data_IF_310433877374
#
_entry.id   IF_310433877374
#
_cell.length_a   1.000
_cell.length_b   1.000
_cell.length_c   1.000
_cell.angle_alpha   90.00
_cell.angle_beta   90.00
_cell.angle_gamma   90.00
#
_symmetry.space_group_name_H-M   'P 1'
#
loop_
_entity.id
_entity.type
_entity.pdbx_description
1 polymer ?
#
# COMPACT_ATOMS: atom_id res chain seq x y z
N UNK A 1 -13.98 -0.30 8.28
CA UNK A 1 -12.09 -0.35 8.37
C UNK A 1 -12.42 -2.00 8.98
N UNK A 2 -11.56 -3.14 8.69
CA UNK A 2 -11.67 -4.72 9.05
C UNK A 2 -10.73 -4.72 9.80
N UNK A 3 -10.29 -4.72 10.72
CA UNK A 3 -9.05 -5.27 11.75
C UNK A 3 -8.21 -6.73 11.04
N UNK A 4 -7.43 -7.04 10.61
CA UNK A 4 -7.11 -8.68 10.42
C UNK A 4 -6.36 -8.53 11.02
N UNK A 5 -6.66 -9.10 12.23
CA UNK A 5 -6.43 -9.71 13.50
C UNK A 5 -5.25 -11.06 12.96
N UNK A 6 -3.69 -10.64 13.54
CA UNK A 6 -2.89 -11.47 13.10
C UNK A 6 -3.11 -12.93 13.45
N UNK A 7 -3.36 -13.91 12.81
CA UNK A 7 -3.51 -15.29 13.17
C UNK A 7 -2.29 -16.03 12.38
N UNK A 8 -1.16 -16.65 13.60
CA UNK A 8 -0.43 -17.74 13.04
C UNK A 8 -1.36 -18.48 12.43
N UNK A 9 -1.91 -19.23 11.17
CA UNK A 9 -2.53 -20.59 10.65
C UNK A 9 -1.87 -21.24 10.65
N UNK A 10 -2.51 -22.42 11.04
CA UNK A 10 -1.59 -23.72 10.62
C UNK A 10 -3.02 -24.24 9.50
N UNK A 11 -1.91 -24.51 8.76
CA UNK A 11 -2.74 -25.20 7.56
C UNK A 11 -2.43 -26.29 7.08
N UNK A 12 -4.23 -26.75 7.47
CA UNK A 12 -4.51 -27.37 6.37
C UNK A 12 -4.92 -27.61 5.22
N UNK A 13 -4.40 -28.21 4.62
CA UNK A 13 -4.10 -27.96 2.34
C UNK A 13 -5.04 -28.25 2.07
N UNK A 14 -5.79 -27.82 1.37
CA UNK A 14 -6.91 -27.98 -0.50
C UNK A 14 -5.93 -27.04 -1.25
N UNK A 15 -5.04 -27.86 -2.44
CA UNK A 15 -4.07 -26.69 -3.25
C UNK A 15 -4.83 -27.31 -4.39
N UNK A 16 -4.78 -25.90 -5.05
CA UNK A 16 -4.72 -25.76 -6.49
C UNK A 16 -3.68 -25.26 -7.30
N UNK A 17 -2.88 -25.48 -8.03
CA UNK A 17 -1.89 -24.62 -8.77
C UNK A 17 -2.45 -23.73 -9.75
N UNK A 18 -2.08 -22.22 -9.78
CA UNK A 18 -2.44 -21.08 -10.42
C UNK A 18 -1.23 -21.30 -11.47
N UNK A 19 -1.53 -21.16 -12.67
CA UNK A 19 -0.46 -20.68 -13.54
C UNK A 19 -0.75 -19.85 -14.30
N UNK A 20 0.21 -18.88 -14.04
CA UNK A 20 0.29 -17.79 -14.95
C UNK A 20 0.50 -17.86 -16.41
N UNK A 21 -0.24 -17.35 -17.02
CA UNK A 21 -0.67 -17.23 -18.18
C UNK A 21 0.02 -15.69 -19.15
N UNK A 22 0.85 -15.48 -19.55
CA UNK A 22 0.71 -14.29 -20.24
C UNK A 22 -0.28 -14.33 -21.40
N UNK A 23 -0.83 -13.02 -21.84
CA UNK A 23 -1.89 -12.84 -22.54
C UNK A 23 -1.23 -12.96 -24.13
N UNK A 24 -0.70 -13.91 -24.86
CA UNK A 24 0.06 -13.34 -25.97
C UNK A 24 -1.19 -14.26 -27.44
N UNK A 25 -1.37 -13.26 -28.13
CA UNK A 25 -1.94 -13.76 -29.73
C UNK A 25 -0.47 -13.57 -30.45
N UNK A 26 -0.23 -14.67 -31.35
CA UNK A 26 0.89 -15.03 -32.00
C UNK A 26 1.56 -16.56 -31.85
N UNK A 27 1.87 -17.16 -32.65
CA UNK A 27 2.98 -18.04 -33.30
C UNK A 27 3.84 -18.55 -32.76
N UNK A 28 3.95 -19.56 -32.24
CA UNK A 28 5.36 -20.44 -32.50
C UNK A 28 6.59 -20.25 -32.49
N UNK A 29 7.15 -20.58 -31.35
CA UNK A 29 8.85 -21.67 -31.60
C UNK A 29 8.45 -22.31 -30.09
N UNK A 30 8.79 -23.42 -30.49
CA UNK A 30 9.11 -24.78 -29.32
C UNK A 30 9.91 -24.39 -27.73
N UNK A 31 9.70 -25.25 -27.07
CA UNK A 31 10.76 -25.50 -25.94
C UNK A 31 11.38 -24.78 -24.83
N UNK A 32 10.59 -24.44 -23.76
CA UNK A 32 11.54 -24.50 -22.96
C UNK A 32 10.74 -23.71 -21.71
N UNK A 33 9.49 -24.82 -21.03
CA UNK A 33 8.45 -24.03 -20.18
C UNK A 33 9.10 -24.16 -18.17
N UNK A 34 9.56 -22.98 -18.37
CA UNK A 34 10.09 -22.76 -16.66
C UNK A 34 8.78 -22.87 -16.66
N UNK A 35 8.06 -23.26 -15.82
CA UNK A 35 6.49 -23.19 -15.10
C UNK A 35 6.68 -22.68 -13.65
N UNK A 36 6.62 -21.20 -14.04
CA UNK A 36 6.72 -20.64 -12.28
C UNK A 36 5.14 -21.06 -11.90
N UNK A 37 5.45 -21.68 -10.50
CA UNK A 37 4.16 -22.27 -9.85
C UNK A 37 3.80 -21.34 -8.77
N UNK A 38 2.48 -20.40 -8.60
CA UNK A 38 2.34 -19.60 -7.51
C UNK A 38 1.50 -20.34 -6.52
N UNK A 39 1.17 -20.13 -5.39
CA UNK A 39 0.18 -20.87 -4.19
C UNK A 39 -0.65 -19.82 -4.27
N UNK A 40 -1.87 -20.68 -4.08
CA UNK A 40 -3.42 -19.80 -4.00
C UNK A 40 -3.27 -20.79 -2.48
N UNK A 41 -3.62 -19.98 -1.70
CA UNK A 41 -4.57 -20.47 -0.36
C UNK A 41 -5.58 -19.69 -0.47
N UNK A 42 -7.16 -20.72 -0.50
CA UNK A 42 -8.58 -20.00 -0.57
C UNK A 42 -8.56 -20.10 0.80
N UNK A 43 -9.32 -18.73 0.99
CA UNK A 43 -9.79 -18.35 2.51
C UNK A 43 -11.10 -18.72 2.04
N UNK A 44 -11.97 -19.24 2.11
CA UNK A 44 -13.27 -19.41 1.80
C UNK A 44 -14.49 -19.39 2.85
N UNK A 45 -14.74 -18.51 3.18
CA UNK A 45 -16.20 -18.45 3.83
C UNK A 45 -16.75 -18.85 3.76
N UNK A 46 -17.08 -20.16 4.00
CA UNK A 46 -18.74 -20.95 3.36
C UNK A 46 -19.61 -20.33 3.52
N UNK A 47 -19.93 -20.11 2.52
CA UNK A 47 -21.72 -19.40 2.61
C UNK A 47 -22.52 -20.87 2.27
N UNK A 48 -23.01 -21.58 3.08
CA UNK A 48 -24.08 -22.69 3.19
C UNK A 48 -24.58 -21.97 2.07
N UNK A 49 -25.05 -22.99 0.28
CA UNK A 49 -26.75 -22.34 -0.10
C UNK A 49 -27.54 -23.93 0.76
N UNK A 50 -28.68 -24.07 1.34
CA UNK A 50 -29.17 -24.53 1.94
C UNK A 50 -29.30 -25.66 1.06
N UNK A 51 -29.64 -26.93 1.26
CA UNK A 51 -30.10 -28.22 0.73
C UNK A 51 -31.45 -28.32 1.56
N UNK A 52 -32.21 -28.93 0.71
CA UNK A 52 -33.64 -28.60 1.32
C UNK A 52 -33.64 -29.62 2.00
N UNK A 53 -33.76 -29.88 3.59
CA UNK A 53 -33.48 -30.90 4.05
C UNK A 53 -34.45 -30.51 5.63
N UNK A 54 -35.64 -30.80 6.29
CA UNK A 54 -35.97 -29.94 7.51
C UNK A 54 -35.22 -30.41 9.18
N UNK A 55 -34.68 -29.52 9.19
CA UNK A 55 -34.15 -29.32 10.42
C UNK A 55 -34.91 -28.39 11.78
N UNK A 56 -34.38 -28.67 12.96
CA UNK A 56 -35.38 -28.11 13.96
C UNK A 56 -34.74 -26.37 14.38
N UNK A 57 -35.30 -25.67 15.03
CA UNK A 57 -34.78 -24.24 14.80
C UNK A 57 -33.46 -24.22 15.62
N UNK A 58 -32.21 -24.03 14.97
CA UNK A 58 -31.24 -23.45 15.43
C UNK A 58 -31.14 -22.33 15.93
N UNK A 59 -30.73 -21.82 17.56
CA UNK A 59 -30.49 -20.40 18.01
C UNK A 59 -29.25 -19.83 16.48
N UNK A 60 -30.12 -18.35 16.27
CA UNK A 60 -29.16 -17.95 15.78
C UNK A 60 -27.59 -16.97 16.41
N UNK A 61 -26.86 -17.78 16.15
CA UNK A 61 -25.28 -18.28 15.98
C UNK A 61 -24.70 -16.90 14.89
N UNK A 62 -23.99 -15.56 15.42
CA UNK A 62 -23.80 -14.83 14.53
C UNK A 62 -22.64 -15.34 13.01
N UNK A 63 -22.77 -15.28 11.85
CA UNK A 63 -21.65 -16.16 10.68
C UNK A 63 -20.46 -15.67 10.94
N UNK A 64 -20.38 -14.67 11.85
CA UNK A 64 -18.58 -14.09 11.65
C UNK A 64 -17.55 -14.45 12.31
N UNK A 65 -18.22 -15.62 13.44
CA UNK A 65 -16.44 -15.86 14.16
C UNK A 65 -16.03 -17.92 13.69
N UNK A 66 -15.33 -17.62 12.62
CA UNK A 66 -14.66 -18.62 12.35
C UNK A 66 -13.40 -19.66 12.93
N UNK A 67 -13.02 -18.67 14.32
CA UNK A 67 -12.23 -19.10 14.88
C UNK A 67 -12.31 -18.51 17.09
N UNK A 68 -13.03 -19.10 17.96
CA UNK A 68 -12.82 -18.85 18.94
C UNK A 68 -11.38 -19.33 19.61
N UNK A 69 -11.21 -18.93 20.54
CA UNK A 69 -10.10 -19.05 21.33
C UNK A 69 -11.31 -19.52 22.34
N UNK A 70 -10.60 -20.77 23.00
CA UNK A 70 -10.76 -21.12 24.69
C UNK A 70 -10.45 -20.25 25.66
N UNK A 71 -11.81 -20.02 26.44
CA UNK A 71 -11.78 -18.80 27.66
C UNK A 71 -10.40 -18.64 28.32
N UNK A 72 -10.06 -19.95 28.44
CA UNK A 72 -8.55 -19.87 28.89
C UNK A 72 -7.23 -19.21 28.32
N UNK A 73 -7.36 -19.11 26.95
CA UNK A 73 -6.31 -18.30 26.15
C UNK A 73 -6.97 -17.08 25.81
N UNK A 74 -8.20 -16.85 25.67
CA UNK A 74 -8.43 -15.63 26.00
C UNK A 74 -8.22 -14.10 26.61
N UNK A 75 -8.04 -15.16 27.74
CA UNK A 75 -7.69 -14.30 29.07
C UNK A 75 -5.95 -13.74 28.57
N UNK A 76 -5.59 -14.48 27.94
CA UNK A 76 -3.97 -13.53 27.21
C UNK A 76 -3.90 -12.56 27.00
N UNK A 77 -5.24 -12.55 25.88
CA UNK A 77 -5.22 -11.27 25.02
C UNK A 77 -5.41 -10.02 25.84
N UNK A 78 -4.72 -9.04 25.36
CA UNK A 78 -5.18 -7.77 25.86
C UNK A 78 -6.27 -7.39 24.86
N UNK A 79 -7.07 -6.54 24.91
CA UNK A 79 -7.68 -5.61 23.79
C UNK A 79 -8.42 -4.29 24.52
N UNK A 80 -8.58 -3.05 23.63
CA UNK A 80 -8.40 -1.92 23.84
C UNK A 80 -9.79 -1.69 23.00
N UNK A 81 -10.57 -0.81 23.59
CA UNK A 81 -12.12 -0.30 22.99
C UNK A 81 -12.21 0.82 23.42
N UNK A 82 -12.84 1.83 22.47
CA UNK A 82 -13.39 3.20 22.74
C UNK A 82 -14.77 2.82 23.59
N UNK A 83 -15.13 3.56 24.86
CA UNK A 83 -16.56 3.13 25.22
C UNK A 83 -17.21 4.44 24.04
N UNK A 84 -18.09 3.91 23.53
CA UNK A 84 -19.13 4.94 22.50
C UNK A 84 -19.84 5.71 23.40
N UNK A 85 -20.15 5.96 24.66
CA UNK A 85 -21.03 6.47 25.76
C UNK A 85 -20.50 7.91 25.91
N UNK A 86 -18.82 8.10 25.83
CA UNK A 86 -17.67 9.11 26.14
C UNK A 86 -17.22 10.09 25.31
N UNK A 87 -18.10 9.33 23.79
CA UNK A 87 -17.84 10.21 22.35
C UNK A 87 -19.36 10.79 21.84
N UNK A 88 -19.42 12.03 22.77
CA UNK A 88 -20.84 12.57 21.83
C UNK A 88 -20.67 13.20 20.23
N UNK A 89 -19.98 13.22 19.38
CA UNK A 89 -19.35 13.45 18.45
C UNK A 89 -19.45 12.40 17.57
N UNK A 90 -19.84 11.52 16.88
CA UNK A 90 -19.48 10.60 15.76
C UNK A 90 -18.49 9.88 16.00
N UNK A 91 -18.75 8.41 15.42
CA UNK A 91 -18.21 6.83 16.23
C UNK A 91 -16.57 7.03 15.64
N UNK A 92 -15.55 7.67 16.70
CA UNK A 92 -14.56 7.50 16.67
C UNK A 92 -13.72 6.40 16.22
N UNK A 93 -13.35 6.40 14.49
CA UNK A 93 -12.61 5.63 14.31
C UNK A 93 -11.41 5.15 14.57
N UNK A 94 -11.00 4.05 14.53
CA UNK A 94 -9.17 3.81 14.38
C UNK A 94 -8.66 3.59 13.22
N UNK A 95 -7.79 4.53 12.35
CA UNK A 95 -7.40 4.39 10.96
C UNK A 95 -6.31 3.80 10.72
N UNK A 96 -5.10 3.98 12.05
CA UNK A 96 -3.66 3.56 11.77
C UNK A 96 -3.19 3.17 13.23
N UNK A 97 -2.29 2.11 12.76
CA UNK A 97 -1.49 1.59 14.44
C UNK A 97 -0.11 1.40 13.63
N UNK A 98 1.17 2.25 15.18
CA UNK A 98 2.08 1.88 14.97
C UNK A 98 2.68 0.98 16.66
N UNK A 99 3.63 0.59 16.33
CA UNK A 99 4.48 -0.22 17.42
C UNK A 99 5.84 0.21 17.49
N UNK A 100 5.84 0.36 18.89
CA UNK A 100 7.55 0.68 19.05
C UNK A 100 7.85 -0.75 19.59
N UNK A 101 8.68 -1.75 18.61
CA UNK A 101 9.48 -3.00 18.92
C UNK A 101 10.36 -3.30 20.44
N UNK A 102 10.49 -1.58 20.74
CA UNK A 102 11.60 -1.83 22.33
C UNK A 102 10.98 -1.91 23.09
N UNK A 103 9.46 -0.70 23.31
CA UNK A 103 9.19 -0.78 24.31
C UNK A 103 7.68 -1.37 24.80
N UNK A 104 7.34 -2.15 23.45
CA UNK A 104 6.22 -2.83 23.30
C UNK A 104 4.70 -1.61 23.37
N UNK A 105 4.84 -0.71 23.05
CA UNK A 105 3.99 0.23 23.15
C UNK A 105 3.30 0.84 21.93
N UNK A 106 2.09 0.14 22.05
CA UNK A 106 1.29 0.80 20.60
C UNK A 106 0.43 2.12 21.05
N UNK A 107 0.80 2.89 19.43
CA UNK A 107 -0.08 3.95 19.29
C UNK A 107 -0.80 3.87 17.90
N UNK A 108 -2.25 4.64 18.36
CA UNK A 108 -3.38 4.94 17.81
C UNK A 108 -3.60 5.75 16.70
N UNK A 109 -3.42 6.10 15.86
CA UNK A 109 -4.23 7.16 15.05
C UNK A 109 -5.36 6.93 14.79
N UNK A 110 -6.31 7.47 15.34
CA UNK A 110 -8.21 7.53 15.11
C UNK A 110 -8.65 8.76 14.13
N UNK A 111 -10.08 9.23 14.50
CA UNK A 111 -10.29 10.16 13.85
C UNK A 111 -10.59 11.75 14.98
N UNK A 112 -9.47 13.00 15.08
CA UNK A 112 -9.47 13.79 15.90
C UNK A 112 -8.50 13.54 17.15
N UNK A 113 -7.86 12.03 16.89
CA UNK A 113 -7.20 11.72 18.25
C UNK A 113 -6.03 10.82 17.59
N UNK A 114 -5.34 10.86 18.41
CA UNK A 114 -4.12 9.74 19.04
C UNK A 114 -4.04 9.36 20.59
N UNK A 115 -3.65 8.06 20.24
CA UNK A 115 -3.53 7.42 21.59
C UNK A 115 -2.29 6.81 21.61
N UNK A 116 -1.89 6.95 23.14
CA UNK A 116 -0.39 6.08 23.00
C UNK A 116 -0.94 4.99 24.49
N UNK A 117 -0.70 3.03 24.00
CA UNK A 117 -1.31 2.20 25.02
C UNK A 117 0.09 1.65 25.44
N UNK A 118 0.51 0.95 27.13
CA UNK A 118 0.99 -0.07 27.18
C UNK A 118 0.96 -1.20 26.69
N UNK A 119 2.05 -1.97 26.94
CA UNK A 119 2.14 -3.36 26.37
C UNK A 119 1.17 -4.38 26.51
N UNK A 120 0.10 -3.19 27.98
CA UNK A 120 -0.91 -4.68 28.14
C UNK A 120 -1.91 -3.86 27.97
N UNK A 121 -2.27 -3.04 26.67
CA UNK A 121 -3.02 -2.27 26.26
C UNK A 121 -3.78 -1.03 27.05
N UNK A 122 -3.22 -0.84 28.18
CA UNK A 122 -3.36 0.35 28.75
C UNK A 122 -3.24 1.80 28.72
N UNK A 123 -4.02 2.06 28.46
CA UNK A 123 -4.26 3.59 27.85
C UNK A 123 -2.91 4.70 28.84
N UNK A 124 -1.64 4.99 28.24
CA UNK A 124 -0.85 6.11 28.96
C UNK A 124 -1.36 7.38 28.73
N UNK A 125 -0.98 7.67 27.33
CA UNK A 125 -1.78 9.19 26.67
C UNK A 125 -2.76 9.10 25.89
N UNK A 126 -3.23 10.20 25.63
CA UNK A 126 -3.83 10.80 24.63
C UNK A 126 -3.59 12.15 24.25
N UNK A 127 -4.03 12.27 23.14
CA UNK A 127 -3.87 13.95 22.26
C UNK A 127 -4.84 14.12 21.55
N UNK A 128 -5.93 15.36 21.72
CA UNK A 128 -6.69 15.57 20.99
C UNK A 128 -5.93 16.35 19.38
N UNK A 129 -6.46 15.66 17.82
CA UNK A 129 -5.52 16.49 17.30
C UNK A 129 -7.09 16.82 16.29
N UNK A 130 -8.07 17.02 16.89
CA UNK A 130 -9.17 17.58 15.89
C UNK A 130 -10.07 17.68 16.84
N UNK A 131 -11.76 18.01 16.19
CA UNK A 131 -11.66 18.46 15.18
C UNK A 131 -11.32 19.86 15.42
N UNK A 132 -10.95 20.68 14.00
CA UNK A 132 -10.34 22.13 13.80
C UNK A 132 -10.82 22.67 12.95
N UNK A 133 -10.82 24.49 13.06
CA UNK A 133 -11.22 25.28 12.16
C UNK A 133 -10.16 24.97 10.79
N UNK A 134 -10.90 24.89 9.98
CA UNK A 134 -9.80 24.74 8.82
C UNK A 134 -10.69 24.37 7.31
N UNK A 135 -10.44 25.26 6.27
CA UNK A 135 -10.83 25.11 4.82
C UNK A 135 -9.74 24.49 3.73
N UNK A 136 -10.18 23.69 2.94
CA UNK A 136 -9.13 23.06 1.58
C UNK A 136 -8.54 23.91 1.05
N UNK A 137 -8.98 25.04 1.11
CA UNK A 137 -8.30 26.61 -0.30
C UNK A 137 -7.45 27.49 0.83
N UNK A 138 -6.98 26.91 2.01
CA UNK A 138 -6.02 27.56 2.91
C UNK A 138 -4.85 26.56 2.48
N UNK A 139 -3.62 27.16 2.83
CA UNK A 139 -2.34 26.86 2.98
C UNK A 139 -1.75 25.67 3.80
N UNK A 140 -1.29 24.90 4.01
CA UNK A 140 -0.80 23.96 4.70
C UNK A 140 -0.06 24.59 5.83
N UNK A 141 -0.06 26.04 5.83
CA UNK A 141 0.33 26.50 7.42
C UNK A 141 -0.91 27.27 8.25
N UNK A 142 -1.87 26.96 7.68
CA UNK A 142 -3.41 26.78 8.18
C UNK A 142 -3.59 28.50 7.42
N UNK A 143 -5.44 28.50 7.43
CA UNK A 143 -6.10 30.02 7.37
C UNK A 143 -5.70 31.11 7.29
N UNK A 144 -5.71 32.41 6.62
CA UNK A 144 -5.71 33.63 7.23
C UNK A 144 -6.71 34.09 8.20
N UNK A 145 -6.66 34.87 8.73
CA UNK A 145 -8.38 35.74 9.18
C UNK A 145 -9.49 35.99 8.33
N UNK A 146 -8.72 35.86 6.86
CA UNK A 146 -9.78 36.16 6.11
C UNK A 146 -10.83 34.87 4.92
N UNK A 147 -10.23 34.11 5.49
CA UNK A 147 -10.61 32.75 5.08
C UNK A 147 -11.73 32.21 5.75
N UNK A 148 -12.69 31.85 5.28
CA UNK A 148 -13.65 31.38 5.75
C UNK A 148 -13.59 29.75 5.92
N UNK A 149 -13.52 29.75 7.40
CA UNK A 149 -13.56 28.32 8.29
C UNK A 149 -14.68 27.72 8.65
N UNK A 150 -14.87 26.05 8.46
CA UNK A 150 -15.77 25.37 9.32
C UNK A 150 -14.79 24.53 10.18
N UNK A 151 -15.56 24.09 10.81
CA UNK A 151 -15.16 23.04 12.12
C UNK A 151 -15.00 21.89 11.12
N UNK A 152 -13.43 21.05 11.05
CA UNK A 152 -13.71 19.74 10.38
C UNK A 152 -12.81 18.85 11.12
N UNK A 153 -13.46 17.41 10.98
CA UNK A 153 -12.72 16.34 11.55
C UNK A 153 -11.57 16.04 10.92
N UNK A 154 -10.57 15.80 11.84
CA UNK A 154 -9.33 15.21 11.52
C UNK A 154 -8.91 13.60 11.50
N UNK A 155 -9.08 13.70 10.54
CA UNK A 155 -8.74 11.86 9.73
C UNK A 155 -7.13 11.27 9.67
N UNK A 156 -6.92 10.72 11.13
CA UNK A 156 -5.54 9.88 10.83
C UNK A 156 -5.25 9.39 9.40
N UNK A 157 -3.94 9.85 8.34
CA UNK A 157 -3.61 9.17 7.14
C UNK A 157 -2.62 8.44 7.50
N UNK A 158 -2.03 8.75 8.41
CA UNK A 158 -0.74 8.21 8.35
C UNK A 158 0.18 8.41 9.76
N UNK A 159 0.66 7.39 10.04
CA UNK A 159 0.90 7.08 11.20
C UNK A 159 2.21 6.02 11.32
N UNK A 160 3.43 6.80 11.54
CA UNK A 160 4.95 5.71 11.37
C UNK A 160 5.54 6.16 12.91
N UNK A 161 6.49 5.25 13.25
CA UNK A 161 6.98 5.66 14.43
C UNK A 161 8.77 5.53 13.54
N UNK A 162 8.92 6.39 13.59
CA UNK A 162 10.76 6.57 13.62
C UNK A 162 11.64 5.81 14.66
N UNK A 163 11.79 4.82 14.76
CA UNK A 163 12.73 4.38 15.88
C UNK A 163 13.94 4.78 16.00
N UNK A 164 14.70 5.22 14.90
CA UNK A 164 16.03 5.96 14.86
C UNK A 164 16.13 7.34 16.01
N UNK A 165 14.67 8.40 15.47
CA UNK A 165 14.82 9.41 16.35
C UNK A 165 14.03 9.38 17.70
N UNK A 166 13.42 8.43 17.39
CA UNK A 166 12.59 8.15 18.13
C UNK A 166 10.99 8.84 18.59
N UNK A 167 11.21 9.11 17.37
CA UNK A 167 9.68 10.21 17.21
C UNK A 167 8.53 9.31 16.10
N UNK A 168 7.35 9.40 16.30
CA UNK A 168 5.93 9.55 15.86
C UNK A 168 5.86 10.30 15.03
N UNK A 169 5.73 9.95 13.84
CA UNK A 169 5.06 11.14 12.77
C UNK A 169 4.03 10.41 12.49
N UNK A 170 3.03 11.74 12.67
CA UNK A 170 1.42 11.22 12.58
C UNK A 170 0.81 12.55 11.56
N UNK A 171 0.34 12.09 10.07
CA UNK A 171 -0.26 13.22 9.29
C UNK A 171 -1.85 12.85 9.53
N UNK A 172 -2.66 14.29 9.23
CA UNK A 172 -4.03 14.30 9.29
C UNK A 172 -4.51 14.45 7.82
N UNK A 173 -6.18 14.51 8.20
CA UNK A 173 -6.29 15.16 6.27
C UNK A 173 -6.82 16.69 6.21
N UNK A 174 -6.69 16.98 7.57
CA UNK A 174 -6.58 18.89 7.75
C UNK A 174 -5.02 19.24 7.25
N UNK A 175 -5.08 20.78 7.47
CA UNK A 175 -3.94 21.68 6.83
C UNK A 175 -3.04 20.99 5.44
N UNK A 176 -3.94 20.76 4.71
CA UNK A 176 -3.54 20.04 3.10
C UNK A 176 -3.22 18.68 3.42
N UNK A 177 -2.95 17.86 4.31
CA UNK A 177 -2.87 16.95 4.58
C UNK A 177 -1.26 16.74 5.51
N UNK A 178 -0.90 17.58 6.27
CA UNK A 178 0.22 17.78 7.08
C UNK A 178 0.53 17.26 8.49
N UNK A 179 1.88 17.28 8.74
CA UNK A 179 2.13 16.20 9.91
C UNK A 179 2.81 16.90 10.74
N UNK A 180 2.56 16.34 12.10
CA UNK A 180 3.12 16.34 13.42
C UNK A 180 4.25 15.42 14.07
N UNK A 181 5.39 15.62 14.42
CA UNK A 181 5.98 14.63 15.00
C UNK A 181 6.03 14.82 16.61
N UNK A 182 5.57 13.75 17.05
CA UNK A 182 6.12 13.57 18.50
C UNK A 182 6.72 12.69 19.36
N UNK A 183 7.00 12.85 20.87
CA UNK A 183 7.60 12.17 20.73
C UNK A 183 7.02 10.77 21.30
N UNK A 184 7.88 9.51 20.95
CA UNK A 184 7.42 8.29 21.36
C UNK A 184 7.55 7.74 23.20
N UNK A 185 8.46 8.39 24.07
CA UNK A 185 8.14 8.43 25.11
C UNK A 185 7.16 9.03 25.94
N UNK A 186 6.21 9.89 25.30
CA UNK A 186 4.87 10.20 25.70
C UNK A 186 4.55 11.55 24.50
N UNK A 187 3.28 11.32 24.27
CA UNK A 187 2.77 12.13 23.00
C UNK A 187 2.35 13.38 23.22
N UNK A 188 1.84 13.53 24.62
CA UNK A 188 1.45 14.76 24.96
C UNK A 188 2.12 15.76 25.29
N UNK A 189 3.73 15.21 24.90
CA UNK A 189 4.67 16.58 24.74
C UNK A 189 3.97 17.56 23.22
N UNK A 190 4.07 18.50 23.67
CA UNK A 190 3.89 19.19 22.43
C UNK A 190 4.50 18.90 21.39
N UNK A 191 4.09 18.52 19.98
CA UNK A 191 4.68 18.43 18.57
C UNK A 191 5.53 19.34 18.04
N UNK A 192 6.14 19.03 17.12
CA UNK A 192 6.38 19.85 15.87
C UNK A 192 5.83 19.45 14.95
N UNK A 193 5.06 20.76 14.69
CA UNK A 193 4.21 21.15 13.52
C UNK A 193 5.09 21.30 12.22
N UNK A 194 5.09 19.99 11.24
CA UNK A 194 5.34 20.36 9.93
C UNK A 194 4.43 21.01 8.49
N UNK A 195 4.40 22.14 8.28
CA UNK A 195 2.99 22.40 7.44
C UNK A 195 4.05 22.64 5.97
N UNK A 196 3.67 21.13 5.52
CA UNK A 196 3.88 20.82 4.18
C UNK A 196 2.43 19.46 4.01
N UNK A 197 2.46 19.76 2.75
CA UNK A 197 1.39 18.72 1.93
C UNK A 197 1.93 17.25 2.50
N UNK A 198 1.85 16.88 2.78
CA UNK A 198 2.39 15.27 2.59
C UNK A 198 1.48 14.13 2.58
N UNK A 199 0.16 13.71 3.16
CA UNK A 199 -1.18 12.85 3.04
C UNK A 199 -2.21 13.67 2.45
N UNK A 200 -3.04 12.66 2.25
CA UNK A 200 -4.41 13.06 1.31
C UNK A 200 -4.81 14.03 2.41
N UNK A 201 -5.58 15.12 1.83
CA UNK A 201 -6.61 15.86 2.64
C UNK A 201 -7.93 15.56 2.76
N UNK A 202 -8.63 14.90 2.21
CA UNK A 202 -9.60 14.21 2.82
C UNK A 202 -9.92 12.84 3.52
N UNK A 203 -11.13 12.50 4.02
CA UNK A 203 -10.78 11.53 4.12
C UNK A 203 -10.95 9.78 3.55
N UNK A 204 -11.37 10.06 2.18
CA UNK A 204 -11.64 8.35 1.83
C UNK A 204 -10.25 8.33 1.15
N UNK A 205 -9.63 9.33 0.43
CA UNK A 205 -8.45 9.31 -0.58
C UNK A 205 -7.36 8.70 0.39
N UNK A 206 -6.38 7.58 -0.40
CA UNK A 206 -5.57 7.18 0.57
C UNK A 206 -4.61 7.71 0.74
N UNK A 207 -3.61 7.52 1.77
CA UNK A 207 -2.19 7.64 1.97
C UNK A 207 -1.55 6.33 2.41
N UNK A 208 -0.28 6.05 2.04
CA UNK A 208 1.10 4.81 2.12
C UNK A 208 2.20 5.39 2.54
N UNK A 209 2.63 5.21 3.70
CA UNK A 209 4.12 5.56 3.99
C UNK A 209 4.58 4.64 4.44
N UNK A 210 6.54 4.93 4.35
CA UNK A 210 7.06 3.70 5.19
C UNK A 210 8.81 4.22 4.98
N UNK A 211 8.96 3.96 6.40
CA UNK A 211 10.88 4.21 6.44
C UNK A 211 11.07 2.98 6.00
N UNK A 212 12.13 3.52 4.64
CA UNK A 212 13.15 2.81 4.13
C UNK A 212 14.62 3.08 3.43
N UNK A 213 15.25 2.60 2.63
CA UNK A 213 16.69 3.11 2.63
C UNK A 213 16.73 3.63 1.53
N UNK A 214 17.55 4.68 1.37
CA UNK A 214 17.81 5.25 -0.26
C UNK A 214 19.41 5.73 -0.03
N UNK A 215 20.10 5.56 -1.17
CA UNK A 215 21.10 5.88 -1.00
C UNK A 215 21.67 7.77 -1.45
N UNK A 216 22.41 8.54 -0.81
CA UNK A 216 22.58 9.54 -1.01
C UNK A 216 23.79 9.50 -1.16
N UNK A 217 24.99 10.74 -1.69
CA UNK A 217 26.50 10.54 -2.31
C UNK A 217 27.10 10.89 -0.76
N UNK A 218 26.31 10.54 0.19
CA UNK A 218 27.33 10.04 2.00
C UNK A 218 26.87 8.66 1.96
N UNK A 219 26.12 7.73 1.24
CA UNK A 219 26.06 6.54 1.61
C UNK A 219 24.78 6.14 1.71
N UNK A 220 23.91 5.12 2.44
CA UNK A 220 22.80 4.45 2.94
C UNK A 220 21.90 5.71 4.10
N UNK A 221 20.67 5.66 4.24
CA UNK A 221 20.21 6.70 5.18
C UNK A 221 18.93 6.48 4.68
N UNK A 222 18.13 6.38 5.67
CA UNK A 222 16.42 6.09 5.59
C UNK A 222 16.34 7.49 5.94
N UNK A 223 15.26 7.17 4.68
CA UNK A 223 13.94 8.29 4.18
C UNK A 223 12.21 7.74 4.25
N UNK A 224 11.79 8.86 3.84
CA UNK A 224 10.22 8.49 4.05
C UNK A 224 9.91 8.54 2.77
N UNK A 225 9.41 7.35 2.21
CA UNK A 225 8.30 6.37 1.22
C UNK A 225 6.95 7.03 1.42
N UNK A 226 6.37 8.11 0.59
CA UNK A 226 4.98 8.18 0.56
C UNK A 226 4.30 8.54 -1.00
N UNK A 227 3.10 7.41 -0.81
CA UNK A 227 2.72 7.02 -1.94
C UNK A 227 0.93 8.00 -1.65
N UNK A 228 0.09 8.97 -1.93
CA UNK A 228 -0.30 10.25 -2.30
C UNK A 228 -1.71 9.91 -2.95
N UNK A 229 -2.94 9.38 -2.91
CA UNK A 229 -3.85 9.99 -3.80
C UNK A 229 -4.21 11.42 -3.97
N UNK A 230 -4.64 11.52 -5.32
CA UNK A 230 -4.82 13.10 -5.65
C UNK A 230 -6.08 13.02 -5.14
N UNK A 231 -6.63 14.31 -4.55
CA UNK A 231 -8.25 14.63 -4.04
C UNK A 231 -8.59 15.76 -4.58
N UNK A 232 -8.22 16.88 -5.17
CA UNK A 232 -8.77 18.00 -5.97
C UNK A 232 -9.65 18.48 -5.22
N UNK A 233 -9.18 18.55 -3.95
CA UNK A 233 -9.82 19.42 -3.19
C UNK A 233 -8.76 20.79 -2.52
N UNK A 234 -8.61 21.81 -3.02
CA UNK A 234 -7.83 22.87 -3.08
C UNK A 234 -6.90 22.92 -4.21
N UNK A 235 -6.22 24.26 -4.10
CA UNK A 235 -5.36 24.79 -5.44
C UNK A 235 -3.72 23.81 -5.36
N UNK A 236 -3.40 24.07 -3.75
CA UNK A 236 -2.68 23.47 -3.14
C UNK A 236 -2.22 22.17 -3.65
N UNK A 237 -2.93 21.11 -3.66
CA UNK A 237 -2.98 19.87 -4.34
C UNK A 237 -2.08 19.57 -5.48
N UNK A 238 -2.37 20.30 -6.31
CA UNK A 238 -1.61 20.27 -7.55
C UNK A 238 -0.32 20.17 -7.05
N UNK A 239 0.13 20.76 -6.22
CA UNK A 239 2.04 20.22 -6.14
C UNK A 239 1.88 19.43 -5.44
N UNK A 240 1.09 18.49 -4.54
CA UNK A 240 1.60 17.13 -3.81
C UNK A 240 1.95 16.11 -5.71
N UNK A 241 2.51 15.43 -5.09
CA UNK A 241 3.47 14.43 -6.02
C UNK A 241 2.47 13.06 -5.93
N UNK A 242 2.31 11.58 -6.39
CA UNK A 242 1.70 10.87 -6.28
C UNK A 242 2.54 10.09 -5.69
N UNK A 243 3.93 9.94 -5.71
CA UNK A 243 5.26 9.09 -4.82
C UNK A 243 6.09 10.10 -4.83
N UNK A 244 6.64 10.15 -3.48
CA UNK A 244 7.78 11.09 -3.30
C UNK A 244 8.65 10.16 -2.24
N UNK A 245 9.74 10.67 -1.73
CA UNK A 245 11.09 10.47 -1.05
C UNK A 245 10.81 11.44 -0.03
N UNK A 246 10.91 11.41 1.37
CA UNK A 246 10.81 12.47 2.33
C UNK A 246 12.11 12.50 3.27
N UNK A 247 12.96 13.12 3.69
CA UNK A 247 13.41 13.53 4.88
C UNK A 247 12.54 12.98 6.05
N UNK A 248 13.18 12.19 6.52
CA UNK A 248 12.52 12.32 7.74
C UNK A 248 12.53 13.00 9.10
N UNK A 249 13.80 14.07 8.67
CA UNK A 249 13.75 15.41 10.01
C UNK A 249 12.86 16.48 9.58
N UNK A 250 12.72 16.81 8.63
CA UNK A 250 11.85 17.71 8.25
C UNK A 250 10.32 17.50 6.74
N UNK A 251 10.16 16.47 6.86
CA UNK A 251 9.51 16.08 5.67
C UNK A 251 9.64 16.60 4.24
N UNK A 252 10.83 17.44 3.72
CA UNK A 252 11.12 17.97 2.64
C UNK A 252 11.21 16.57 1.56
N UNK A 253 11.60 17.15 0.39
CA UNK A 253 11.96 15.85 -0.83
C UNK A 253 13.36 15.48 -0.25
N UNK A 254 13.58 14.38 -0.05
CA UNK A 254 14.92 13.92 0.23
C UNK A 254 15.96 14.35 -1.11
N UNK A 255 15.64 14.60 -2.51
CA UNK A 255 16.22 15.49 -3.29
C UNK A 255 15.48 16.80 -3.88
N UNK A 256 16.21 18.00 -4.05
CA UNK A 256 14.86 18.57 -4.31
C UNK A 256 16.63 19.88 -4.68
N UNK A 257 16.26 19.66 -6.55
CA UNK A 257 16.84 20.56 -7.54
C UNK A 257 15.71 21.38 -8.70
N UNK A 258 16.20 22.53 -8.98
CA UNK A 258 15.83 23.03 -10.30
C UNK A 258 15.46 21.76 -11.37
N UNK A 259 16.06 20.84 -11.45
CA UNK A 259 16.01 20.04 -12.51
C UNK A 259 16.04 18.50 -12.10
N UNK A 260 15.86 18.46 -10.29
CA UNK A 260 16.04 16.97 -9.77
C UNK A 260 14.77 17.14 -8.85
N UNK A 261 14.35 15.94 -9.02
CA UNK A 261 13.08 16.07 -7.45
C UNK A 261 12.87 14.19 -7.29
N UNK A 262 12.85 13.80 -6.37
CA UNK A 262 12.90 12.64 -5.66
C UNK A 262 10.80 12.24 -6.11
N UNK A 263 10.41 12.85 -6.73
CA UNK A 263 9.15 12.52 -6.70
C UNK A 263 8.35 11.66 -8.27
N UNK A 264 7.13 11.24 -8.32
CA UNK A 264 6.48 10.68 -9.32
C UNK A 264 5.31 11.93 -9.80
N UNK A 265 4.87 12.74 -10.24
CA UNK A 265 3.34 13.03 -10.51
C UNK A 265 2.88 12.22 -11.97
N UNK A 266 1.51 12.26 -11.48
CA UNK A 266 0.25 11.59 -12.40
C UNK A 266 0.50 12.99 -12.93
N UNK A 267 0.35 12.72 -14.63
CA UNK A 267 -0.02 13.91 -15.60
C UNK A 267 -1.34 14.42 -15.27
N UNK A 268 -0.86 15.87 -15.68
CA UNK A 268 -1.86 17.16 -15.34
C UNK A 268 -3.70 16.25 -15.79
N UNK A 269 -3.55 15.67 -17.34
CA UNK A 269 -4.49 15.58 -18.36
C UNK A 269 -5.24 14.20 -17.51
N UNK A 270 -4.84 13.07 -16.51
CA UNK A 270 -5.20 12.39 -16.06
C UNK A 270 -5.79 11.65 -14.82
N UNK A 271 -5.13 13.06 -13.77
CA UNK A 271 -5.10 12.90 -12.76
C UNK A 271 -6.08 13.02 -11.84
N UNK A 272 -7.71 13.89 -12.50
CA UNK A 272 -8.55 13.94 -11.87
C UNK A 272 -9.78 12.97 -12.11
N UNK A 273 -8.80 11.70 -13.19
CA UNK A 273 -10.34 10.77 -13.23
C UNK A 273 -9.05 8.91 -13.28
N UNK A 274 -7.80 9.76 -12.93
CA UNK A 274 -7.20 7.89 -13.12
C UNK A 274 -6.30 8.36 -11.45
N UNK A 275 -7.63 8.25 -10.47
CA UNK A 275 -7.09 7.81 -9.33
C UNK A 275 -6.31 6.55 -9.03
N UNK A 276 -5.34 7.12 -8.41
CA UNK A 276 -4.22 5.51 -7.70
C UNK A 276 -4.23 6.01 -6.27
N UNK A 277 -4.61 4.17 -5.37
CA UNK A 277 -5.02 3.88 -4.43
C UNK A 277 -3.93 3.49 -3.62
N UNK A 278 -2.98 4.20 -3.04
CA UNK A 278 -1.57 3.56 -2.34
C UNK A 278 -1.97 2.28 -1.17
N UNK A 279 -2.28 1.38 -1.15
CA UNK A 279 -2.07 0.27 -0.11
C UNK A 279 -1.00 -0.45 0.73
N UNK A 280 -0.19 -1.09 0.15
CA UNK A 280 1.21 -1.36 1.25
C UNK A 280 2.82 -1.01 0.44
N UNK A 281 3.51 -0.44 1.20
CA UNK A 281 4.76 -0.23 0.47
C UNK A 281 6.09 -0.95 1.07
N UNK A 282 6.82 -1.20 1.07
CA UNK A 282 8.05 -1.74 1.78
C UNK A 282 9.18 -1.43 0.75
N UNK A 283 10.52 -1.58 1.41
CA UNK A 283 11.96 -1.57 1.02
C UNK A 283 12.58 -3.37 1.14
N UNK A 284 13.26 -3.83 -0.02
CA UNK A 284 13.49 -5.39 0.03
C UNK A 284 14.95 -4.69 -1.22
N UNK A 285 15.90 -5.43 -1.02
CA UNK A 285 17.22 -5.35 -1.72
C UNK A 285 17.43 -3.80 -2.24
N UNK A 286 17.57 -3.80 -3.59
CA UNK A 286 18.15 -1.97 -4.07
C UNK A 286 16.82 -1.67 -4.38
N UNK A 287 15.58 -1.90 -4.04
CA UNK A 287 14.85 -1.24 -4.30
C UNK A 287 13.76 -0.87 -3.39
N UNK A 288 12.92 0.18 -3.67
CA UNK A 288 11.36 0.51 -2.87
C UNK A 288 10.19 0.20 -3.42
N UNK A 289 9.20 -0.57 -3.03
CA UNK A 289 8.14 -0.54 -3.75
C UNK A 289 6.77 0.09 -3.16
N UNK A 290 6.03 -0.25 -4.13
CA UNK A 290 4.22 0.56 -3.63
C UNK A 290 3.57 -0.39 -4.31
N UNK A 291 2.26 -1.05 -3.54
CA UNK A 291 1.61 -1.55 -3.85
C UNK A 291 0.54 -0.59 -4.15
N UNK A 292 -0.18 -0.72 -5.50
CA UNK A 292 -1.34 -0.17 -6.03
C UNK A 292 -2.81 -0.16 -6.47
N UNK A 293 -3.49 -0.21 -6.50
CA UNK A 293 -5.04 -0.28 -7.31
C UNK A 293 -4.95 1.01 -7.89
N UNK A 294 -5.60 0.73 -9.13
CA UNK A 294 -5.70 1.99 -9.87
C UNK A 294 -7.08 1.30 -11.40
N UNK A 295 -7.43 2.22 -12.30
CA UNK A 295 -7.56 2.00 -13.43
C UNK A 295 -6.89 1.10 -14.24
N UNK A 296 -7.50 -0.02 -14.92
CA UNK A 296 -6.32 -0.80 -16.37
C UNK A 296 -5.88 0.00 -16.96
N UNK A 297 -6.79 1.08 -17.79
CA UNK A 297 -6.34 2.13 -18.59
C UNK A 297 -6.45 3.26 -17.62
N UNK A 298 -5.69 4.41 -18.16
CA UNK A 298 -5.68 5.59 -18.18
C UNK A 298 -6.27 6.32 -19.00
N UNK A 299 -6.58 5.75 -20.49
CA UNK A 299 -7.61 6.45 -21.12
C UNK A 299 -8.89 6.53 -21.27
N UNK A 300 -9.79 7.13 -21.38
CA UNK A 300 -11.12 7.54 -20.46
C UNK A 300 -12.17 6.41 -21.73
N UNK A 301 -11.95 6.38 -22.44
CA UNK A 301 -12.82 5.37 -23.54
C UNK A 301 -12.01 3.78 -23.47
N UNK A 302 -11.13 3.43 -22.27
CA UNK A 302 -11.44 2.07 -22.06
C UNK A 302 -11.32 1.90 -20.71
N UNK A 303 -12.55 2.81 -19.98
CA UNK A 303 -13.07 2.81 -18.56
C UNK A 303 -13.76 1.03 -18.18
N UNK A 304 -14.28 0.79 -19.23
CA UNK A 304 -14.95 -0.51 -19.44
C UNK A 304 -13.76 -1.63 -18.72
N UNK A 305 -12.45 -1.40 -18.81
CA UNK A 305 -11.78 -2.54 -18.53
C UNK A 305 -11.34 -2.50 -17.27
N UNK A 306 -12.29 -1.56 -16.27
CA UNK A 306 -11.97 -1.77 -14.70
C UNK A 306 -10.75 -1.33 -13.90
N UNK A 307 -11.09 -1.92 -12.86
CA UNK A 307 -9.48 -1.53 -11.91
C UNK A 307 -8.71 -3.07 -11.62
N UNK A 308 -7.38 -2.75 -11.44
CA UNK A 308 -6.48 -3.88 -11.51
C UNK A 308 -5.18 -3.20 -10.34
N UNK A 309 -4.57 -4.58 -10.24
CA UNK A 309 -3.28 -4.07 -8.63
C UNK A 309 -2.12 -4.22 -9.62
N UNK A 310 -1.20 -2.95 -8.96
CA UNK A 310 0.40 -3.24 -9.75
C UNK A 310 0.70 -3.39 -8.20
N UNK A 311 2.33 -3.11 -8.37
CA UNK A 311 3.68 -3.25 -8.10
C UNK A 311 4.44 -2.31 -9.05
N UNK A 312 4.68 -1.43 -7.98
CA UNK A 312 5.54 -0.15 -8.54
C UNK A 312 7.18 -0.32 -8.00
N UNK A 313 8.05 -0.44 -8.89
CA UNK A 313 9.44 0.06 -8.10
C UNK A 313 10.17 1.08 -8.49
N UNK A 314 10.70 1.39 -7.40
CA UNK A 314 12.09 2.41 -7.72
C UNK A 314 13.36 1.84 -7.32
N UNK A 315 14.13 2.30 -7.48
CA UNK A 315 15.95 1.84 -7.18
C UNK A 315 16.13 2.81 -6.16
N UNK A 316 16.80 2.18 -4.63
CA UNK A 316 16.63 3.30 -3.90
C UNK A 316 18.03 4.15 -3.89
N UNK A 317 19.07 3.75 -4.85
CA UNK A 317 20.20 4.88 -5.47
C UNK A 317 19.70 5.76 -6.46
N UNK A 318 18.64 5.56 -7.05
CA UNK A 318 17.65 6.97 -7.78
C UNK A 318 16.68 7.81 -7.52
N UNK A 319 17.98 8.67 -7.18
CA UNK A 319 17.33 10.43 -6.94
C UNK A 319 16.17 10.79 -7.45
N UNK A 320 16.25 10.43 -8.74
CA UNK A 320 15.24 10.93 -9.70
C UNK A 320 14.18 10.49 -10.20
N UNK A 321 14.23 9.35 -9.50
CA UNK A 321 13.00 8.69 -10.02
C UNK A 321 12.85 7.91 -11.60
N UNK A 322 13.48 8.07 -12.35
CA UNK A 322 14.31 7.58 -13.65
C UNK A 322 13.93 5.87 -13.85
N UNK A 323 14.16 5.26 -12.79
CA UNK A 323 13.82 3.92 -12.69
C UNK A 323 12.32 3.48 -12.34
N UNK A 324 11.42 4.49 -11.90
CA UNK A 324 10.02 3.96 -11.88
C UNK A 324 10.00 3.18 -13.01
N UNK A 325 9.18 2.30 -12.22
CA UNK A 325 7.95 0.90 -13.44
C UNK A 325 7.17 0.57 -12.60
N UNK A 326 6.14 -0.28 -13.13
CA UNK A 326 5.03 -1.15 -12.41
C UNK A 326 5.11 -2.35 -13.73
N UNK A 327 4.47 -3.32 -12.84
CA UNK A 327 3.77 -4.89 -13.04
C UNK A 327 2.65 -4.80 -12.63
N UNK A 328 1.83 -5.41 -13.62
CA UNK A 328 0.45 -5.91 -12.84
C UNK A 328 0.57 -7.27 -12.02
N UNK A 329 -0.17 -6.79 -10.88
CA UNK A 329 -0.29 -8.48 -9.90
C UNK A 329 -1.90 -9.33 -10.44
N UNK A 330 -1.70 -10.39 -10.17
CA UNK A 330 -2.85 -11.08 -10.88
C UNK A 330 -2.80 -12.06 -9.65
N UNK A 331 -4.15 -12.10 -8.94
CA UNK A 331 -4.31 -13.29 -7.89
C UNK A 331 -5.27 -14.10 -9.10
N UNK A 332 -5.13 -15.56 -9.64
CA UNK A 332 -6.05 -16.01 -9.80
C UNK A 332 -6.73 -17.26 -9.02
N UNK A 333 -7.77 -17.66 -9.40
CA UNK A 333 -8.02 -19.03 -8.71
C UNK A 333 -9.47 -20.13 -9.21
N UNK A 334 -8.39 -21.20 -9.60
CA UNK A 334 -9.43 -22.09 -9.46
C UNK A 334 -10.77 -22.43 -8.59
N UNK A 335 -11.86 -22.43 -8.64
CA UNK A 335 -13.15 -22.42 -7.70
C UNK A 335 -13.40 -24.24 -7.88
N UNK A 336 -12.72 -24.86 -8.77
CA UNK A 336 -13.44 -26.27 -8.98
C UNK A 336 -14.56 -26.33 -10.20
N UNK A 337 -14.62 -25.38 -10.74
CA UNK A 337 -15.52 -24.98 -11.99
C UNK A 337 -15.06 -25.22 -12.97
N UNK A 338 -13.50 -25.17 -13.26
CA UNK A 338 -12.76 -25.62 -14.07
C UNK A 338 -12.67 -23.99 -14.67
N UNK A 339 -13.32 -23.11 -14.01
CA UNK A 339 -12.61 -21.91 -14.55
C UNK A 339 -11.60 -20.51 -13.89
N UNK A 340 -10.92 -19.43 -13.99
CA UNK A 340 -9.69 -19.05 -13.33
C UNK A 340 -10.25 -17.68 -13.15
N UNK A 341 -10.73 -17.12 -11.89
CA UNK A 341 -11.31 -16.41 -11.35
C UNK A 341 -10.50 -15.32 -10.94
N UNK A 342 -10.31 -14.07 -11.62
CA UNK A 342 -9.83 -12.94 -11.24
C UNK A 342 -10.10 -12.49 -9.86
N UNK A 343 -9.17 -11.91 -9.10
CA UNK A 343 -8.75 -11.14 -7.90
C UNK A 343 -8.02 -10.04 -7.84
N UNK A 344 -9.02 -9.22 -8.04
CA UNK A 344 -8.02 -7.70 -9.25
C UNK A 344 -7.50 -6.59 -8.16
N UNK A 345 -8.36 -6.65 -6.86
CA UNK A 345 -8.46 -5.58 -5.92
C UNK A 345 -7.50 -6.04 -4.50
N UNK A 346 -6.21 -5.60 -4.93
CA UNK A 346 -5.49 -5.93 -3.54
C UNK A 346 -5.83 -5.03 -2.17
N UNK A 347 -6.56 -5.70 -0.91
CA UNK A 347 -6.80 -5.14 -0.61
C UNK A 347 -5.59 -4.95 1.10
N UNK A 348 -4.76 -5.38 0.95
CA UNK A 348 -3.45 -5.53 2.30
C UNK A 348 -2.72 -6.29 1.40
N UNK A 349 -1.25 -6.19 2.13
CA UNK A 349 -0.16 -6.81 1.79
C UNK A 349 0.85 -6.66 3.02
N UNK A 350 1.49 -8.14 3.01
CA UNK A 350 2.79 -8.08 4.06
C UNK A 350 4.14 -8.54 3.15
N UNK A 351 5.33 -8.37 3.39
CA UNK A 351 6.52 -9.18 2.91
C UNK A 351 6.78 -9.88 4.43
N UNK A 352 7.23 -11.04 4.01
CA UNK A 352 7.36 -11.95 5.07
C UNK A 352 8.57 -12.87 4.57
N UNK A 353 9.11 -13.47 5.28
CA UNK A 353 10.14 -14.64 5.30
C UNK A 353 9.65 -16.31 5.20
N UNK A 354 9.93 -17.04 3.91
CA UNK A 354 9.25 -18.57 3.64
C UNK A 354 9.87 -19.46 4.71
N UNK A 355 8.81 -20.14 4.96
CA UNK A 355 9.16 -21.28 6.34
C UNK A 355 9.44 -22.01 5.05
N UNK A 356 10.03 -23.29 5.45
CA UNK A 356 10.67 -24.69 5.14
C UNK A 356 9.26 -25.27 3.99
N UNK A 357 8.30 -25.78 4.47
CA UNK A 357 6.84 -26.09 3.48
C UNK A 357 7.19 -24.47 2.44
N UNK A 358 6.56 -23.55 2.41
CA UNK A 358 6.35 -22.47 1.48
C UNK A 358 7.70 -22.31 0.89
N UNK A 359 8.82 -22.08 1.02
CA UNK A 359 10.29 -22.38 0.21
C UNK A 359 10.29 -23.77 -1.11
N UNK A 360 10.02 -24.41 -0.03
CA UNK A 360 9.86 -25.88 -0.81
C UNK A 360 8.69 -25.78 -1.98
N UNK A 361 7.80 -25.29 -1.62
CA UNK A 361 6.39 -25.39 -2.72
C UNK A 361 6.96 -23.80 -4.07
N UNK A 362 7.27 -22.94 -3.46
CA UNK A 362 7.83 -21.62 -4.23
C UNK A 362 8.77 -22.08 -5.09
N UNK A 363 9.86 -23.50 -5.09
CA UNK A 363 11.36 -23.72 -5.21
C UNK A 363 12.22 -22.60 -4.91
N UNK A 364 12.28 -21.80 -3.58
CA UNK A 364 13.33 -20.76 -2.86
C UNK A 364 13.27 -21.57 -1.85
N UNK A 365 14.18 -20.83 -1.42
CA UNK A 365 15.15 -21.06 -0.53
C UNK A 365 14.26 -20.75 1.70
N UNK A 366 14.53 -21.29 2.14
CA UNK A 366 14.01 -21.25 3.61
C UNK A 366 14.58 -20.00 4.45
N UNK A 367 13.64 -18.77 4.38
CA UNK A 367 13.69 -17.46 4.63
C UNK A 367 13.64 -16.49 3.72
N UNK A 368 14.12 -17.02 2.33
CA UNK A 368 13.67 -16.20 1.24
C UNK A 368 12.53 -15.00 1.45
N UNK A 369 12.74 -14.05 1.03
CA UNK A 369 11.52 -13.17 1.05
C UNK A 369 10.21 -13.46 0.02
N UNK A 370 8.76 -13.54 0.49
CA UNK A 370 7.44 -13.57 0.17
C UNK A 370 6.98 -12.43 -0.05
N UNK A 371 6.68 -11.83 -0.79
CA UNK A 371 5.27 -10.73 -1.29
C UNK A 371 3.98 -11.67 -0.37
N UNK A 372 3.34 -11.84 0.14
CA UNK A 372 2.06 -11.92 0.78
C UNK A 372 0.54 -10.83 0.51
N UNK A 373 -0.37 -10.83 -0.13
CA UNK A 373 -0.97 -10.30 -0.40
C UNK A 373 -2.90 -10.69 -0.30
N UNK A 374 -3.92 -9.95 0.17
CA UNK A 374 -5.15 -10.34 0.34
C UNK A 374 -5.57 -9.75 -1.25
N UNK A 375 -6.44 -10.14 -2.17
CA UNK A 375 -7.01 -9.61 -2.89
C UNK A 375 -8.75 -10.35 -3.11
N UNK A 376 -9.69 -9.26 -3.49
CA UNK A 376 -10.56 -9.11 -3.72
C UNK A 376 -11.18 -8.94 -5.14
N UNK A 377 -12.44 -10.00 -5.39
CA UNK A 377 -12.64 -9.64 -7.09
C UNK A 377 -13.54 -7.58 -7.34
N UNK A 378 -13.27 -7.14 -7.83
CA UNK A 378 -14.12 -5.77 -8.18
C UNK A 378 -15.93 -6.22 -8.23
N UNK A 379 -16.14 -5.49 -7.78
CA UNK A 379 -17.81 -5.37 -8.06
C UNK A 379 -18.01 -4.89 -9.49
N UNK A 380 -18.29 -5.49 -10.56
CA UNK A 380 -18.38 -4.63 -11.62
C UNK A 380 -16.95 -4.13 -12.18
N UNK A 381 -16.91 -3.17 -12.97
CA UNK A 381 -15.69 -2.56 -13.10
C UNK A 381 -15.31 -1.19 -11.92
N UNK A 382 -15.90 -1.38 -10.88
CA UNK A 382 -15.58 -0.40 -10.01
C UNK A 382 -13.93 -0.63 -8.82
N UNK A 383 -13.86 0.21 -8.22
CA UNK A 383 -12.58 -0.19 -7.22
C UNK A 383 -13.37 -0.69 -5.73
N UNK A 384 -14.89 -1.41 -5.92
CA UNK A 384 -15.61 -1.53 -4.21
C UNK A 384 -15.08 -3.05 -4.71
N UNK A 385 -14.48 -3.73 -3.17
CA UNK A 385 -14.20 -5.15 -3.42
C UNK A 385 -16.07 -5.75 -3.16
N UNK A 386 -16.05 -6.93 -3.67
CA UNK A 386 -17.07 -8.08 -3.26
C UNK A 386 -16.20 -8.59 -1.81
N UNK A 387 -17.21 -9.26 -1.23
CA UNK A 387 -16.97 -9.96 0.37
C UNK A 387 -16.27 -11.02 0.13
N UNK A 388 -16.57 -11.65 -0.78
CA UNK A 388 -15.16 -13.04 -1.07
C UNK A 388 -13.30 -12.31 -1.03
N UNK A 389 -12.98 -13.22 -0.39
CA UNK A 389 -11.04 -12.75 -0.59
C UNK A 389 -10.59 -14.25 -0.88
N UNK A 390 -9.18 -13.74 -1.60
CA UNK A 390 -8.47 -14.96 -1.78
C UNK A 390 -6.96 -14.26 -1.01
N UNK A 391 -5.96 -15.34 -0.55
CA UNK A 391 -4.58 -14.57 -0.32
C UNK A 391 -3.67 -15.52 -1.33
N UNK A 392 -2.78 -14.44 -2.54
CA UNK A 392 -2.05 -15.11 -3.04
C UNK A 392 -0.72 -14.36 -2.39
N UNK A 393 0.39 -15.36 -2.84
CA UNK A 393 1.64 -15.47 -2.60
C UNK A 393 2.53 -15.36 -3.43
N UNK A 394 3.53 -14.46 -3.53
CA UNK A 394 4.63 -14.54 -4.89
C UNK A 394 6.20 -14.25 -4.08
N UNK A 395 6.95 -15.25 -4.76
CA UNK A 395 8.30 -14.78 -4.06
C UNK A 395 9.13 -13.66 -4.76
N UNK A 396 9.77 -12.88 -4.05
CA UNK A 396 10.53 -11.90 -4.64
C UNK A 396 11.22 -11.99 -5.50
N UNK A 397 11.42 -13.36 -5.95
CA UNK A 397 12.95 -13.40 -6.89
C UNK A 397 11.84 -13.33 -8.38
N UNK A 398 10.62 -14.00 -8.38
CA UNK A 398 10.01 -13.88 -9.74
C UNK A 398 9.62 -12.63 -9.86
N UNK A 399 8.82 -11.84 -8.73
CA UNK A 399 8.36 -10.55 -9.04
C UNK A 399 9.88 -9.76 -9.51
N UNK A 400 11.15 -9.93 -9.25
CA UNK A 400 12.32 -9.45 -9.73
C UNK A 400 12.50 -9.78 -11.57
N UNK A 401 12.17 -11.05 -11.51
CA UNK A 401 12.26 -11.09 -12.99
C UNK A 401 11.32 -11.08 -13.67
N UNK A 402 10.03 -10.26 -13.34
CA UNK A 402 8.89 -10.29 -14.07
C UNK A 402 8.70 -8.70 -14.34
N UNK A 403 9.85 -8.05 -13.44
CA UNK A 403 10.29 -6.48 -13.56
C UNK A 403 11.26 -6.30 -14.71
N UNK A 404 12.10 -7.25 -14.81
CA UNK A 404 13.40 -7.46 -15.56
C UNK A 404 12.90 -7.34 -16.64
N UNK A 405 12.07 -8.90 -17.45
CA UNK A 405 11.64 -9.28 -17.87
C UNK A 405 11.15 -7.89 -19.24
N UNK A 406 9.69 -7.09 -18.20
CA UNK A 406 9.65 -6.12 -18.52
C UNK A 406 10.19 -4.89 -19.35
N UNK A 407 11.26 -5.02 -18.48
CA UNK A 407 12.28 -3.81 -18.93
C UNK A 407 12.83 -3.86 -20.40
N UNK A 408 13.01 -5.49 -19.81
CA UNK A 408 13.98 -6.40 -21.36
C UNK A 408 12.89 -5.82 -23.08
N UNK A 409 12.14 -6.06 -23.16
CA UNK A 409 10.84 -6.21 -23.73
C UNK A 409 10.38 -4.98 -24.28
N UNK A 410 10.74 -3.89 -23.43
CA UNK A 410 11.07 -2.30 -23.80
C UNK A 410 11.77 -1.99 -24.19
N UNK A 411 13.75 -2.45 -23.54
CA UNK A 411 14.39 -2.01 -24.71
C UNK A 411 14.96 -2.89 -25.81
N UNK A 412 14.36 -3.83 -26.19
CA UNK A 412 14.80 -4.76 -27.36
C UNK A 412 13.97 -4.77 -28.06
N UNK A 413 12.97 -3.67 -28.02
CA UNK A 413 11.96 -2.99 -29.18
C UNK A 413 10.78 -4.33 -29.02
N UNK A 414 10.45 -5.56 -28.52
CA UNK A 414 9.38 -5.87 -28.23
C UNK A 414 8.14 -5.99 -28.25
N UNK A 415 8.16 -4.69 -27.13
CA UNK A 415 6.95 -3.75 -26.82
C UNK A 415 7.50 -2.40 -27.26
N UNK A 416 6.44 -1.28 -27.82
CA UNK A 416 6.73 0.04 -28.40
C UNK A 416 6.32 1.02 -26.90
N UNK A 417 5.22 0.76 -26.25
CA UNK A 417 4.68 1.52 -24.97
C UNK A 417 4.83 0.75 -23.92
N UNK A 418 5.55 0.92 -22.87
CA UNK A 418 4.58 0.78 -21.55
C UNK A 418 2.98 1.59 -21.40
N UNK A 419 2.29 0.83 -20.51
CA UNK A 419 1.19 1.26 -19.77
C UNK A 419 1.26 1.95 -18.65
N UNK A 420 2.56 2.99 -18.61
CA UNK A 420 2.31 4.61 -18.20
C UNK A 420 2.30 5.77 -18.36
N UNK A 421 1.32 6.12 -19.29
CA UNK A 421 1.54 7.11 -20.18
C UNK A 421 0.70 8.02 -19.38
N UNK A 422 0.39 8.10 -17.92
CA UNK A 422 -0.16 8.69 -17.05
C UNK A 422 0.59 9.55 -15.99
N UNK A 423 2.00 8.99 -16.34
CA UNK A 423 3.23 9.46 -15.38
C UNK A 423 3.79 10.53 -16.06
N UNK A 424 3.81 11.69 -15.23
CA UNK A 424 4.62 12.66 -15.86
C UNK A 424 5.95 12.96 -15.59
N UNK A 425 7.10 13.39 -16.74
CA UNK A 425 8.24 13.03 -16.16
C UNK A 425 9.34 12.65 -17.46
N UNK A 426 10.60 11.90 -17.03
CA UNK A 426 11.13 11.37 -17.97
C UNK A 426 10.70 9.90 -18.64
N UNK A 427 9.65 9.26 -18.63
CA UNK A 427 9.03 8.70 -19.30
C UNK A 427 7.67 9.39 -19.65
N UNK A 428 8.05 10.02 -20.84
CA UNK A 428 7.04 10.77 -21.28
C UNK A 428 6.31 10.10 -22.34
N UNK A 429 5.02 10.09 -22.42
CA UNK A 429 3.62 9.27 -23.20
C UNK A 429 4.21 7.59 -22.83
N UNK A 430 4.43 7.12 -21.54
CA UNK A 430 5.02 5.72 -21.47
C UNK A 430 5.84 5.05 -22.79
N UNK A 431 6.53 5.69 -23.57
CA UNK A 431 7.33 4.86 -24.51
C UNK A 431 8.32 4.44 -23.98
N UNK A 432 9.03 3.11 -24.62
CA UNK A 432 10.12 2.63 -24.33
C UNK A 432 10.74 3.58 -24.96
N UNK A 433 12.12 3.49 -24.41
CA UNK A 433 13.06 4.20 -24.80
C UNK A 433 14.02 3.38 -26.08
N UNK A 434 14.19 4.58 -26.85
CA UNK A 434 14.80 4.08 -28.07
C UNK A 434 16.21 3.48 -27.94
N UNK A 435 16.86 2.29 -28.75
CA UNK A 435 17.97 1.55 -28.68
C UNK A 435 18.78 2.95 -28.31
N UNK A 436 20.14 2.66 -27.45
CA UNK A 436 21.26 3.54 -27.17
C UNK A 436 21.17 4.64 -25.94
N UNK A 437 19.82 4.69 -25.38
CA UNK A 437 19.23 5.03 -24.46
C UNK A 437 19.85 4.16 -23.09
N UNK A 438 21.04 4.96 -22.10
CA UNK A 438 21.61 3.93 -20.95
C UNK A 438 20.38 4.14 -19.67
N UNK A 439 19.23 3.00 -19.86
CA UNK A 439 18.77 2.89 -18.43
C UNK A 439 19.47 2.77 -16.96
N UNK A 440 19.76 3.71 -16.63
CA UNK A 440 20.25 2.98 -15.02
C UNK A 440 19.70 1.88 -14.18
N UNK A 441 19.73 0.55 -14.92
CA UNK A 441 19.33 -0.12 -13.88
C UNK A 441 19.98 -0.08 -12.66
N UNK A 442 19.04 -0.41 -11.72
CA UNK A 442 19.71 -0.65 -10.20
C UNK A 442 20.89 -1.44 -9.72
N UNK A 443 20.82 -2.21 -10.85
CA UNK A 443 22.12 -3.49 -10.88
C UNK A 443 23.20 -2.62 -11.01
N UNK A 444 24.19 -3.11 -10.05
CA UNK A 444 25.79 -2.54 -10.77
C UNK A 444 26.15 -2.58 -11.93
N UNK A 445 26.72 -1.57 -12.81
CA UNK A 445 26.55 -1.07 -13.76
C UNK A 445 26.86 -2.71 -14.66
N UNK A 446 26.73 -3.43 -15.25
CA UNK A 446 26.88 -4.39 -16.12
C UNK A 446 26.80 -3.36 -17.29
N UNK A 447 28.44 -2.82 -17.66
CA UNK A 447 28.46 -2.12 -18.64
C UNK A 447 28.61 -3.33 -20.17
N UNK A 448 27.51 -3.49 -20.76
CA UNK A 448 27.92 -4.09 -21.86
C UNK A 448 28.31 -3.35 -22.92
N UNK A 449 29.39 -2.85 -22.89
CA UNK A 449 30.16 -2.61 -24.41
C UNK A 449 29.58 -3.71 -25.55
N UNK A 450 29.15 -2.94 -26.24
CA UNK A 450 29.36 -4.10 -27.63
C UNK A 450 29.80 -2.47 -28.71
#
# INVERSE_FOLDING_TARGET
MRFLEYRTFSISSIFSPCLLQPSFHGSLFSSMSVATWFLVVLVTAAIDTPASTTVPPQENKSPHITAQFPAEESQQYGFYALDPNTTREGALRFNHLAIDPMTKRLYIGAVNRLLQLDSNLKLEEHVSTGPILDNPQCHATGCSSRDTTTLMNNVNKLLIADLESRTLIACGSLRQGACEKYKMSNISIKPEFIPLSVAANDETSSTYAFIGQSYNPWGKTNILYVGTTFTNRGDYRHDVPAISSRNLRNLEFAEFSFNKQSIVYIDVKYRDHFLVKYVYGFNASDYAYFVLVQKQSYLPEQEELGYTSRLARICISDQNYDSYTEVTLQCMVDLGDGKQHLYNLVQDAKVASAGSDLAMQLGISVGDPVFVSVFSPSKGITNEPLSRSAVCIYSLQDIETKFNENIHMCFNGTIKYRNMGYVSGPIQDGKCPSAGVSIRACARVYTFMF
#
